data_IF_472972493798
#
_entry.id   IF_472972493798
#
_cell.length_a   1.000
_cell.length_b   1.000
_cell.length_c   1.000
_cell.angle_alpha   90.00
_cell.angle_beta   90.00
_cell.angle_gamma   90.00
#
_symmetry.space_group_name_H-M   'P 1'
#
loop_
_entity.id
_entity.type
_entity.pdbx_description
1 polymer ?
#
# COMPACT_ATOMS: atom_id res chain seq x y z
N UNK A 1 -11.27 24.09 -16.98
CA UNK A 1 -10.17 23.23 -16.96
C UNK A 1 -9.79 22.04 -17.33
N UNK A 2 -11.27 20.97 -17.24
CA UNK A 2 -11.17 19.46 -17.96
C UNK A 2 -10.31 19.44 -19.74
N UNK A 3 -11.54 20.31 -20.34
CA UNK A 3 -11.02 20.64 -21.61
C UNK A 3 -9.41 21.11 -22.34
N UNK A 4 -8.60 21.77 -20.85
CA UNK A 4 -7.66 22.33 -21.26
C UNK A 4 -6.60 20.79 -20.28
N UNK A 5 -6.71 19.92 -19.99
CA UNK A 5 -6.01 19.27 -19.15
C UNK A 5 -5.94 17.78 -20.30
N UNK A 6 -7.37 17.85 -20.94
CA UNK A 6 -7.39 17.16 -21.81
C UNK A 6 -6.55 17.41 -23.11
N UNK A 7 -6.38 19.05 -23.55
CA UNK A 7 -5.58 19.10 -24.66
C UNK A 7 -3.84 18.52 -24.03
N UNK A 8 -3.75 19.13 -23.21
CA UNK A 8 -2.25 18.95 -22.69
C UNK A 8 -1.91 17.43 -22.83
N UNK A 9 -2.74 16.31 -21.99
CA UNK A 9 -2.34 14.63 -22.19
C UNK A 9 -2.26 14.52 -23.83
N UNK A 10 -3.35 15.02 -24.94
CA UNK A 10 -3.31 14.67 -26.20
C UNK A 10 -1.81 15.25 -26.77
N UNK A 11 -1.54 16.67 -26.45
CA UNK A 11 -0.05 16.88 -26.96
C UNK A 11 1.28 15.88 -26.63
N UNK A 12 0.86 15.59 -25.37
CA UNK A 12 2.32 14.74 -24.73
C UNK A 12 2.35 13.57 -25.50
N UNK A 13 1.22 12.76 -25.61
CA UNK A 13 0.81 11.42 -26.33
C UNK A 13 1.12 11.46 -27.77
N UNK A 14 1.35 12.84 -28.65
CA UNK A 14 1.07 12.85 -29.96
C UNK A 14 2.33 12.79 -29.80
N UNK A 15 3.18 13.60 -29.07
CA UNK A 15 4.91 13.73 -29.05
C UNK A 15 5.89 12.50 -28.73
N UNK A 16 4.96 11.51 -27.72
CA UNK A 16 5.42 10.63 -27.45
C UNK A 16 5.32 9.52 -28.87
N UNK A 17 4.58 9.68 -29.45
CA UNK A 17 4.14 9.17 -30.77
C UNK A 17 4.99 9.28 -31.67
N UNK A 18 5.40 10.43 -32.27
CA UNK A 18 6.35 10.79 -32.84
C UNK A 18 7.76 10.54 -32.59
N UNK A 19 8.31 10.73 -31.39
CA UNK A 19 9.32 10.14 -31.16
C UNK A 19 9.83 8.50 -30.79
N UNK A 20 8.50 7.68 -31.10
CA UNK A 20 8.32 6.51 -31.47
C UNK A 20 8.76 6.18 -32.69
N UNK A 21 8.14 6.74 -33.72
CA UNK A 21 8.42 6.74 -35.11
C UNK A 21 9.47 7.35 -36.05
N UNK A 22 10.40 8.15 -34.90
CA UNK A 22 11.62 8.41 -35.82
C UNK A 22 12.76 7.57 -35.26
N UNK A 23 12.09 6.48 -34.26
CA UNK A 23 13.12 5.60 -34.00
C UNK A 23 14.66 5.66 -33.59
N UNK A 24 14.90 6.69 -32.99
CA UNK A 24 15.78 6.92 -31.96
C UNK A 24 15.97 6.61 -30.70
N UNK A 25 14.90 6.76 -30.25
CA UNK A 25 14.82 6.42 -28.86
C UNK A 25 14.21 4.53 -27.80
N UNK A 26 14.68 4.22 -27.35
CA UNK A 26 14.48 2.87 -26.85
C UNK A 26 12.67 2.99 -26.19
N UNK A 27 12.29 1.55 -26.53
CA UNK A 27 10.52 1.74 -26.09
C UNK A 27 10.92 1.99 -24.54
N UNK A 28 11.82 1.45 -23.70
CA UNK A 28 11.73 1.44 -22.24
C UNK A 28 11.66 3.13 -21.94
N UNK A 29 12.80 3.75 -22.65
CA UNK A 29 12.62 5.29 -22.49
C UNK A 29 11.59 6.16 -22.59
N UNK A 30 11.16 5.29 -23.68
CA UNK A 30 9.32 6.01 -24.15
C UNK A 30 8.17 6.08 -23.22
N UNK A 31 8.43 4.65 -22.80
CA UNK A 31 7.18 4.61 -22.23
C UNK A 31 7.29 5.34 -20.52
N UNK A 32 8.50 5.51 -20.17
CA UNK A 32 9.10 6.10 -18.57
C UNK A 32 8.65 7.72 -18.50
N UNK A 33 9.00 8.21 -20.00
CA UNK A 33 8.81 9.04 -20.40
C UNK A 33 7.33 9.53 -20.49
N UNK A 34 6.44 8.32 -20.90
CA UNK A 34 4.90 8.70 -21.07
C UNK A 34 4.91 8.71 -19.86
N UNK A 35 4.60 7.75 -18.82
CA UNK A 35 4.62 7.88 -17.49
C UNK A 35 4.72 9.44 -16.99
N UNK A 36 5.74 9.39 -16.60
CA UNK A 36 5.93 10.76 -16.06
C UNK A 36 5.46 12.09 -16.27
N UNK A 37 5.35 12.29 -17.56
CA UNK A 37 4.83 13.37 -18.41
C UNK A 37 2.89 13.27 -18.02
N UNK A 38 1.98 11.87 -17.68
CA UNK A 38 0.71 11.87 -17.43
C UNK A 38 0.71 11.96 -16.35
N UNK A 39 1.93 11.65 -15.08
CA UNK A 39 1.59 11.94 -13.44
C UNK A 39 1.61 12.95 -13.01
N UNK A 40 2.72 13.62 -14.14
CA UNK A 40 2.72 15.58 -13.84
C UNK A 40 1.81 16.18 -14.10
N UNK A 41 0.61 15.96 -15.32
CA UNK A 41 -0.44 16.15 -15.63
C UNK A 41 -1.43 16.20 -14.62
N UNK A 42 -1.20 14.59 -14.20
CA UNK A 42 -2.30 14.11 -12.90
C UNK A 42 -2.12 14.60 -11.71
N UNK A 43 -1.41 14.80 -11.27
CA UNK A 43 -0.24 16.00 -9.91
C UNK A 43 -0.95 17.49 -9.99
N UNK A 44 -0.80 17.88 -11.43
CA UNK A 44 -1.51 19.14 -11.13
C UNK A 44 -2.64 19.36 -11.38
N UNK A 45 -3.92 18.28 -11.17
CA UNK A 45 -5.40 18.36 -11.14
C UNK A 45 -5.59 17.87 -9.92
N UNK A 46 -4.79 17.18 -9.15
CA UNK A 46 -5.17 17.47 -7.70
C UNK A 46 -4.89 19.03 -7.17
N UNK A 47 -5.69 19.38 -6.95
CA UNK A 47 -5.53 20.94 -6.90
C UNK A 47 -5.08 21.01 -5.32
N UNK A 48 -4.17 21.65 -5.55
CA UNK A 48 -3.28 22.52 -4.08
C UNK A 48 -4.14 23.62 -4.34
N UNK A 49 -5.10 23.84 -4.48
CA UNK A 49 -6.06 24.96 -3.91
C UNK A 49 -6.25 25.21 -3.02
N UNK A 50 -6.51 26.43 -2.43
CA UNK A 50 -7.24 27.36 -1.01
C UNK A 50 -8.00 26.70 -0.96
N UNK A 51 -9.09 25.52 0.36
CA UNK A 51 -9.97 25.10 0.53
C UNK A 51 -10.58 26.10 1.42
N UNK A 52 -11.74 25.98 1.75
CA UNK A 52 -12.47 26.94 2.94
C UNK A 52 -12.59 26.00 3.76
N UNK A 53 -12.18 26.86 4.90
CA UNK A 53 -11.96 26.11 6.15
C UNK A 53 -13.23 25.63 6.41
N UNK A 54 -14.69 26.49 6.37
CA UNK A 54 -15.93 26.31 6.11
C UNK A 54 -15.93 24.58 5.58
N UNK A 55 -15.80 24.63 4.57
CA UNK A 55 -16.41 23.43 3.73
C UNK A 55 -15.28 22.25 4.11
N UNK A 56 -14.22 22.19 5.03
CA UNK A 56 -13.16 21.45 5.10
C UNK A 56 -14.15 20.94 7.07
N UNK A 57 -14.64 21.62 7.83
CA UNK A 57 -15.05 21.40 8.75
C UNK A 57 -16.63 20.73 9.38
N UNK A 58 -17.36 21.12 7.90
CA UNK A 58 -18.81 20.34 7.40
C UNK A 58 -18.39 18.77 7.02
N UNK A 59 -17.30 18.59 6.21
CA UNK A 59 -16.65 17.12 6.20
C UNK A 59 -16.25 16.66 7.34
N UNK A 60 -15.54 17.12 8.13
CA UNK A 60 -14.93 16.62 8.88
C UNK A 60 -16.23 16.35 10.13
N UNK A 61 -16.82 16.87 10.77
CA UNK A 61 -18.05 16.90 11.01
C UNK A 61 -19.12 15.55 10.74
N UNK A 62 -19.00 15.67 9.70
CA UNK A 62 -19.64 14.11 8.93
C UNK A 62 -18.68 12.91 8.84
N UNK A 63 -17.83 13.16 8.96
CA UNK A 63 -16.61 12.03 9.54
C UNK A 63 -17.14 11.50 11.24
N UNK A 64 -16.81 12.25 12.18
CA UNK A 64 -16.89 12.63 13.10
C UNK A 64 -18.28 11.90 13.71
N UNK A 65 -19.67 12.24 12.92
CA UNK A 65 -20.55 11.78 13.28
C UNK A 65 -21.03 10.03 12.66
N UNK A 66 -20.55 9.95 11.65
CA UNK A 66 -20.41 8.71 10.89
C UNK A 66 -19.73 7.81 11.83
N UNK A 67 -18.66 8.19 12.88
CA UNK A 67 -17.63 7.26 13.76
C UNK A 67 -18.63 7.00 14.86
N UNK A 68 -19.16 8.18 15.37
CA UNK A 68 -20.12 8.14 16.46
C UNK A 68 -20.84 7.35 16.78
N UNK A 69 -21.54 6.58 15.31
CA UNK A 69 -22.89 5.50 14.98
C UNK A 69 -21.68 4.19 14.92
N UNK A 70 -20.81 3.93 14.75
CA UNK A 70 -19.81 2.92 14.46
C UNK A 70 -19.82 2.15 15.80
N UNK A 71 -20.07 1.40 16.26
CA UNK A 71 -19.52 0.42 17.42
C UNK A 71 -18.47 0.00 17.05
N UNK A 72 -17.57 0.19 17.80
CA UNK A 72 -16.13 0.06 17.77
C UNK A 72 -15.25 1.01 17.78
N UNK A 73 -13.43 0.57 18.43
CA UNK A 73 -12.25 1.69 18.83
C UNK A 73 -11.58 1.88 17.51
N UNK A 74 -12.11 0.99 16.86
CA UNK A 74 -11.11 1.09 15.24
C UNK A 74 -11.66 2.11 14.10
N UNK A 75 -11.15 3.01 14.01
CA UNK A 75 -11.68 4.10 12.86
C UNK A 75 -10.61 3.98 11.80
N UNK A 76 -9.49 3.49 11.63
CA UNK A 76 -8.52 3.21 10.32
C UNK A 76 -9.08 1.87 10.66
N UNK A 77 -7.48 1.31 9.71
CA UNK A 77 -7.57 -0.22 9.19
C UNK A 77 -6.84 -0.99 10.06
N UNK A 78 -7.55 -2.16 10.59
CA UNK A 78 -6.99 -2.48 11.54
C UNK A 78 -5.52 -3.13 11.39
N UNK A 79 -4.45 -3.36 12.53
CA UNK A 79 -3.32 -4.16 12.87
C UNK A 79 -3.64 -5.48 12.60
N UNK A 80 -4.52 -6.61 12.98
CA UNK A 80 -5.34 -7.25 13.83
C UNK A 80 -4.63 -8.17 15.18
N UNK A 81 -3.41 -7.01 15.74
CA UNK A 81 -3.55 -6.51 17.56
C UNK A 81 -4.28 -5.81 17.84
N UNK A 82 -5.32 -6.32 18.31
CA UNK A 82 -6.40 -5.35 19.53
C UNK A 82 -5.79 -4.72 20.26
N UNK A 83 -4.67 -5.20 21.16
CA UNK A 83 -4.07 -4.14 21.68
C UNK A 83 -2.81 -2.42 21.32
N UNK A 84 -2.54 -2.87 20.41
CA UNK A 84 -2.28 -1.92 19.24
C UNK A 84 -3.43 -1.13 19.02
N UNK A 85 -4.51 -1.85 18.07
CA UNK A 85 -5.71 -1.22 17.56
C UNK A 85 -6.07 0.06 18.41
N UNK A 86 -6.59 -0.58 19.74
CA UNK A 86 -6.58 0.11 21.06
C UNK A 86 -6.25 1.66 21.54
N UNK A 87 -4.96 1.68 21.07
CA UNK A 87 -3.98 2.69 21.09
C UNK A 87 -4.09 3.62 20.15
N UNK A 88 -4.18 3.22 18.71
CA UNK A 88 -3.44 3.86 17.37
C UNK A 88 -4.75 3.62 16.87
N UNK A 89 -6.08 3.43 17.33
CA UNK A 89 -7.28 3.24 16.13
C UNK A 89 -7.68 2.94 15.47
N UNK A 90 -6.58 1.80 14.72
CA UNK A 90 -5.93 1.32 13.40
C UNK A 90 -5.10 2.52 12.77
N UNK A 91 -4.81 1.84 11.57
CA UNK A 91 -3.50 2.51 10.69
C UNK A 91 -4.51 3.47 9.78
N UNK A 92 -4.24 4.79 9.86
CA UNK A 92 -5.48 6.06 9.13
C UNK A 92 -4.12 6.27 7.84
N UNK A 93 -4.61 6.70 6.45
CA UNK A 93 -4.79 7.16 5.53
C UNK A 93 -3.63 8.16 5.46
N UNK A 94 -2.56 8.48 4.68
CA UNK A 94 -1.29 9.32 4.92
C UNK A 94 -0.35 9.58 5.79
N UNK A 95 -0.59 8.48 7.09
CA UNK A 95 0.33 8.58 7.82
C UNK A 95 1.37 7.69 7.70
N UNK A 96 2.59 7.89 8.44
CA UNK A 96 3.87 7.51 8.13
C UNK A 96 4.04 6.73 9.67
N UNK A 97 4.29 5.10 9.49
CA UNK A 97 4.31 4.70 10.94
C UNK A 97 5.65 3.94 10.80
N UNK A 98 6.68 4.16 12.34
CA UNK A 98 8.14 3.69 11.79
C UNK A 98 8.09 2.75 13.02
N UNK A 99 8.28 1.35 12.73
CA UNK A 99 8.55 0.12 13.29
C UNK A 99 9.74 -0.07 13.84
N UNK A 100 10.38 0.38 15.09
CA UNK A 100 12.07 0.21 15.28
C UNK A 100 11.90 -1.03 16.59
N UNK A 101 13.13 -1.98 16.03
CA UNK A 101 13.42 -3.04 17.30
C UNK A 101 14.39 -3.33 17.18
N UNK A 102 15.51 -3.59 18.52
CA UNK A 102 16.68 -4.22 17.71
C UNK A 102 16.63 -5.59 16.79
N UNK A 103 17.98 -6.27 16.44
CA UNK A 103 17.98 -7.14 16.00
C UNK A 103 17.32 -8.53 16.44
N UNK A 104 16.98 -9.13 15.80
CA UNK A 104 16.06 -10.31 16.16
C UNK A 104 14.99 -10.62 16.94
N UNK A 105 14.41 -9.08 17.11
CA UNK A 105 13.50 -8.84 18.12
C UNK A 105 11.87 -8.79 17.32
N UNK A 106 11.68 -9.61 16.14
CA UNK A 106 10.56 -10.24 15.23
C UNK A 106 10.08 -8.48 14.87
N UNK A 107 10.84 -7.77 14.60
CA UNK A 107 9.87 -6.75 13.79
C UNK A 107 9.84 -7.03 11.92
N UNK A 108 10.49 -7.50 11.61
CA UNK A 108 9.93 -7.59 9.97
C UNK A 108 8.89 -8.94 10.45
N UNK A 109 8.72 -9.87 11.54
CA UNK A 109 7.55 -10.41 11.75
C UNK A 109 5.89 -10.06 11.97
N UNK A 110 6.16 -8.72 12.91
CA UNK A 110 4.99 -8.08 12.97
C UNK A 110 4.36 -7.34 11.67
N UNK A 111 5.40 -7.12 11.11
CA UNK A 111 5.18 -6.02 9.86
C UNK A 111 4.37 -7.22 8.79
N UNK A 112 4.91 -8.26 8.86
CA UNK A 112 4.51 -9.17 7.67
C UNK A 112 3.00 -9.92 8.21
N UNK A 113 2.91 -9.85 9.97
CA UNK A 113 1.62 -10.27 10.52
C UNK A 113 0.31 -8.93 10.10
N UNK A 114 1.29 -8.13 10.17
CA UNK A 114 0.03 -7.10 10.07
C UNK A 114 -0.61 -6.79 8.18
N UNK A 115 0.54 -6.87 7.53
CA UNK A 115 0.60 -6.69 6.04
C UNK A 115 -0.52 -8.07 5.83
N UNK A 116 -0.33 -9.37 6.12
CA UNK A 116 -1.23 -10.34 5.92
C UNK A 116 -2.53 -10.25 6.56
N UNK A 117 -3.28 -9.87 8.02
CA UNK A 117 -4.05 -9.56 8.35
C UNK A 117 -4.82 -8.19 7.37
N UNK A 118 -4.34 -7.58 7.34
CA UNK A 118 -4.97 -6.12 6.24
C UNK A 118 -5.45 -7.04 4.72
N UNK A 119 -4.27 -8.01 3.98
CA UNK A 119 -4.67 -8.51 2.92
C UNK A 119 -6.03 -9.34 3.21
N UNK A 120 -6.06 -10.48 4.03
CA UNK A 120 -7.03 -11.43 3.95
C UNK A 120 -7.77 -11.05 5.07
N UNK A 121 -8.02 -10.38 5.94
CA UNK A 121 -8.87 -9.91 6.70
C UNK A 121 -10.15 -8.70 6.53
N UNK A 122 -9.14 -7.52 6.32
CA UNK A 122 -9.77 -6.04 5.85
C UNK A 122 -10.02 -6.50 4.28
N UNK A 123 -9.52 -7.26 3.29
CA UNK A 123 -9.19 -7.46 2.07
C UNK A 123 -8.78 -6.29 1.21
N UNK A 124 -7.66 -5.66 1.52
CA UNK A 124 -7.04 -4.59 1.31
C UNK A 124 -5.69 -5.17 0.92
N UNK A 125 -5.48 -4.20 -0.43
CA UNK A 125 -4.02 -4.74 -1.41
C UNK A 125 -2.94 -4.26 -0.22
N UNK A 126 -2.06 -4.94 0.35
CA UNK A 126 -0.59 -4.79 0.72
C UNK A 126 0.70 -4.68 0.12
N UNK A 127 1.33 -3.82 -0.02
CA UNK A 127 2.69 -4.15 -1.18
C UNK A 127 3.94 -3.81 0.09
N UNK A 128 5.04 -4.85 0.07
CA UNK A 128 5.49 -4.92 0.35
C UNK A 128 7.03 -4.56 -0.25
N UNK A 129 7.84 -4.08 0.54
CA UNK A 129 9.40 -3.47 -0.33
C UNK A 129 10.42 -3.81 0.58
N UNK A 130 10.97 -5.16 0.11
CA UNK A 130 11.93 -5.47 1.33
C UNK A 130 13.89 -5.29 0.87
N UNK A 131 14.82 -4.39 1.32
CA UNK A 131 15.79 -4.47 0.93
C UNK A 131 16.74 -5.47 1.56
N UNK A 132 16.74 -6.47 2.50
CA UNK A 132 17.29 -7.12 3.12
C UNK A 132 17.00 -8.42 2.86
N UNK A 133 15.79 -8.46 2.67
CA UNK A 133 15.26 -9.80 2.50
C UNK A 133 14.50 -10.46 1.29
N UNK A 134 14.96 -11.61 0.56
CA UNK A 134 14.12 -12.04 -0.60
C UNK A 134 12.45 -12.06 -0.78
N UNK A 135 11.58 -11.80 -1.76
CA UNK A 135 10.28 -12.37 -1.89
C UNK A 135 10.12 -14.00 -1.05
N UNK A 136 10.56 -14.69 -1.70
CA UNK A 136 10.42 -16.43 -0.95
C UNK A 136 10.62 -16.24 0.31
N UNK A 137 11.36 -15.62 1.38
CA UNK A 137 12.09 -16.12 2.48
C UNK A 137 10.63 -14.96 3.31
N UNK A 138 10.52 -14.05 3.00
CA UNK A 138 8.84 -13.64 3.27
C UNK A 138 7.75 -14.01 2.91
N UNK A 139 7.61 -15.19 1.86
CA UNK A 139 6.64 -15.32 1.55
C UNK A 139 6.44 -16.97 2.85
N UNK A 140 7.67 -17.80 3.25
CA UNK A 140 7.94 -18.87 4.00
C UNK A 140 7.97 -18.04 4.77
N UNK A 141 8.12 -17.13 5.42
CA UNK A 141 7.62 -16.94 7.15
C UNK A 141 5.92 -16.50 7.23
N UNK A 142 5.79 -16.05 6.18
CA UNK A 142 3.84 -15.64 6.41
C UNK A 142 3.15 -16.87 6.31
N UNK A 143 3.70 -18.26 5.66
CA UNK A 143 3.18 -19.80 5.53
C UNK A 143 3.71 -20.22 7.24
N UNK A 144 4.63 -19.91 7.50
CA UNK A 144 5.40 -20.59 8.65
C UNK A 144 4.23 -20.09 9.79
N UNK A 145 4.00 -18.86 9.99
CA UNK A 145 2.79 -17.84 10.65
C UNK A 145 2.19 -18.16 10.52
N UNK A 146 1.02 -19.00 9.55
CA UNK A 146 -0.17 -18.68 9.52
C UNK A 146 -0.43 -20.19 9.70
N UNK A 147 0.18 -21.26 9.05
CA UNK A 147 0.16 -22.68 9.15
C UNK A 147 0.59 -23.25 10.61
N UNK A 148 1.57 -22.24 11.64
CA UNK A 148 1.68 -22.67 12.44
C UNK A 148 3.17 -23.61 12.31
N UNK A 149 3.40 -23.49 11.24
CA UNK A 149 4.92 -24.75 11.03
C UNK A 149 5.61 -23.81 11.41
N UNK A 150 6.63 -24.83 12.06
CA UNK A 150 8.31 -24.75 12.00
C UNK A 150 9.09 -24.37 10.86
N UNK A 151 9.59 -22.99 11.22
CA UNK A 151 10.69 -22.45 9.45
C UNK A 151 11.38 -23.06 8.87
N UNK A 152 12.15 -24.20 10.34
CA UNK A 152 12.80 -25.38 9.66
C UNK A 152 12.15 -26.28 9.02
N UNK A 153 11.07 -26.85 8.78
CA UNK A 153 10.63 -28.03 8.62
C UNK A 153 9.93 -27.54 6.80
N UNK A 154 9.67 -26.24 6.58
CA UNK A 154 9.56 -25.73 5.32
C UNK A 154 10.88 -25.36 4.39
N UNK A 155 11.62 -25.36 5.32
CA UNK A 155 13.32 -25.03 4.89
C UNK A 155 13.87 -26.20 4.45
N UNK A 156 13.66 -27.75 4.93
CA UNK A 156 13.96 -28.93 4.80
C UNK A 156 13.22 -29.20 3.93
N UNK A 157 11.49 -29.10 3.79
CA UNK A 157 10.72 -29.98 3.18
C UNK A 157 10.08 -31.07 3.74
N UNK A 158 10.74 -31.02 5.05
CA UNK A 158 10.23 -32.10 5.83
C UNK A 158 9.03 -32.06 6.83
N UNK A 159 7.57 -31.68 5.83
CA UNK A 159 6.48 -31.90 6.04
C UNK A 159 5.92 -32.94 6.65
N UNK A 160 4.78 -32.81 8.00
CA UNK A 160 4.33 -34.21 8.75
C UNK A 160 3.12 -33.87 7.03
N UNK A 161 2.56 -34.76 6.87
CA UNK A 161 0.72 -35.14 6.07
C UNK A 161 -0.12 -34.15 6.87
N UNK A 162 -0.53 -33.80 8.61
CA UNK A 162 -1.18 -32.16 8.71
C UNK A 162 -0.97 -31.29 8.64
N UNK A 163 0.61 -31.17 8.56
CA UNK A 163 1.42 -29.68 8.10
C UNK A 163 1.14 -28.77 6.33
N UNK A 164 1.30 -30.36 5.85
CA UNK A 164 0.99 -29.97 4.22
C UNK A 164 -1.00 -29.85 4.19
N UNK A 165 -1.77 -29.96 5.02
CA UNK A 165 -3.02 -29.95 5.16
C UNK A 165 -3.59 -28.43 5.69
N UNK A 166 -3.08 -27.22 6.31
CA UNK A 166 -2.72 -26.49 7.27
C UNK A 166 -2.35 -25.25 5.92
#
# INVERSE_FOLDING_TARGET
>A
KEKATLRKVIAELSKSLSSAYQGDISINEIIEKTEKSILDISNQNTGTGFRNVADILDTHMQIVETRSQTDGFVTGLSTGFVGLDKITTGLHEGNLIILAARPAMGKTALALNIAKHVATMERKPAVIFSLEMGAEELIERMVASEGMIPGYHLKTGNLSTDEWKR
#
